data_IF_596038453099
#
_entry.id   IF_596038453099
#
_cell.length_a   1.000
_cell.length_b   1.000
_cell.length_c   1.000
_cell.angle_alpha   90.00
_cell.angle_beta   90.00
_cell.angle_gamma   90.00
#
_symmetry.space_group_name_H-M   'P 1'
#
loop_
_entity.id
_entity.type
_entity.pdbx_description
1 polymer ?
#
# COMPACT_ATOMS: atom_id res chain seq x y z
N UNK A 1 -18.56 -18.08 -83.15
CA UNK A 1 -17.25 -17.93 -81.96
C UNK A 1 -18.16 -17.25 -80.95
N UNK A 2 -17.57 -17.65 -80.01
CA UNK A 2 -18.30 -17.65 -78.42
C UNK A 2 -16.89 -16.60 -77.57
N UNK A 3 -17.51 -15.35 -77.01
CA UNK A 3 -17.04 -14.30 -76.20
C UNK A 3 -17.37 -15.00 -74.73
N UNK A 4 -16.58 -15.85 -74.59
CA UNK A 4 -16.80 -15.70 -72.51
C UNK A 4 -16.16 -14.59 -72.12
N UNK A 5 -17.05 -14.25 -71.26
CA UNK A 5 -17.47 -12.85 -70.03
C UNK A 5 -16.35 -12.98 -68.74
N UNK A 6 -15.63 -12.63 -68.55
CA UNK A 6 -15.15 -12.80 -67.51
C UNK A 6 -15.29 -12.33 -66.09
N UNK A 7 -16.09 -12.75 -65.66
CA UNK A 7 -16.60 -12.22 -64.01
C UNK A 7 -15.53 -11.94 -63.11
N UNK A 8 -15.16 -10.69 -62.90
CA UNK A 8 -14.04 -10.93 -61.90
C UNK A 8 -14.90 -10.51 -60.29
N UNK A 9 -14.76 -11.32 -59.56
CA UNK A 9 -15.65 -11.70 -58.06
C UNK A 9 -14.96 -10.35 -57.49
N UNK A 10 -15.32 -9.57 -56.65
CA UNK A 10 -14.79 -8.26 -56.32
C UNK A 10 -14.63 -9.33 -54.24
N UNK A 11 -13.69 -9.27 -54.32
CA UNK A 11 -13.22 -9.72 -52.32
C UNK A 11 -13.55 -8.40 -51.59
N UNK A 12 -14.54 -9.15 -51.01
CA UNK A 12 -15.24 -8.10 -49.98
C UNK A 12 -13.88 -7.94 -48.74
N UNK A 13 -13.28 -6.66 -48.54
CA UNK A 13 -12.47 -6.17 -47.48
C UNK A 13 -13.38 -6.31 -46.16
N UNK A 14 -13.53 -7.06 -45.72
CA UNK A 14 -13.96 -7.47 -44.37
C UNK A 14 -13.23 -7.66 -43.22
N UNK A 15 -11.62 -7.50 -43.73
CA UNK A 15 -10.50 -7.55 -42.71
C UNK A 15 -10.44 -6.26 -41.63
N UNK A 16 -10.87 -5.01 -42.58
CA UNK A 16 -10.19 -3.95 -42.07
C UNK A 16 -11.25 -3.97 -40.59
N UNK A 17 -12.46 -3.64 -40.96
CA UNK A 17 -13.42 -4.15 -39.16
C UNK A 17 -12.97 -4.86 -38.40
N UNK A 18 -12.75 -5.81 -38.57
CA UNK A 18 -12.18 -7.05 -37.12
C UNK A 18 -10.48 -6.62 -36.72
N UNK A 19 -10.09 -6.33 -37.60
CA UNK A 19 -8.45 -5.50 -36.96
C UNK A 19 -8.70 -4.30 -36.52
N UNK A 20 -9.52 -3.58 -36.72
CA UNK A 20 -10.08 -2.02 -35.96
C UNK A 20 -10.44 -2.74 -34.66
N UNK A 21 -11.68 -3.38 -34.62
CA UNK A 21 -12.17 -3.81 -33.18
C UNK A 21 -11.05 -4.52 -32.22
N UNK A 22 -10.51 -5.63 -32.69
CA UNK A 22 -9.57 -5.64 -31.79
C UNK A 22 -7.99 -4.99 -31.36
N UNK A 23 -7.72 -4.20 -32.11
CA UNK A 23 -6.89 -2.59 -31.79
C UNK A 23 -7.38 -1.80 -30.77
N UNK A 24 -8.70 -1.64 -30.93
CA UNK A 24 -9.45 -0.65 -29.79
C UNK A 24 -9.37 -1.50 -28.70
N UNK A 25 -10.02 -2.90 -28.34
CA UNK A 25 -10.17 -3.83 -27.46
C UNK A 25 -9.07 -3.69 -26.95
N UNK A 26 -7.64 -4.21 -27.69
CA UNK A 26 -6.40 -3.82 -27.06
C UNK A 26 -6.09 -2.55 -26.08
N UNK A 27 -6.66 -1.46 -27.00
CA UNK A 27 -5.98 -0.62 -26.27
C UNK A 27 -6.91 -0.09 -25.14
N UNK A 28 -7.96 -0.73 -25.15
CA UNK A 28 -8.99 0.07 -23.97
C UNK A 28 -8.28 -1.32 -22.22
N UNK A 29 -8.11 -2.10 -22.85
CA UNK A 29 -7.69 -3.38 -21.95
C UNK A 29 -6.35 -2.70 -21.20
N UNK A 30 -5.40 -1.98 -22.20
CA UNK A 30 -4.07 -1.27 -21.79
C UNK A 30 -4.43 0.33 -20.88
N UNK A 31 -5.58 0.42 -21.30
CA UNK A 31 -6.24 2.36 -20.60
C UNK A 31 -6.49 1.80 -19.03
N UNK A 32 -7.10 0.03 -19.00
CA UNK A 32 -7.84 -0.02 -17.88
C UNK A 32 -6.27 -0.86 -16.55
N UNK A 33 -5.38 -1.67 -17.23
CA UNK A 33 -4.19 -1.57 -16.85
C UNK A 33 -3.24 -0.89 -16.28
N UNK A 34 -3.91 0.65 -15.83
CA UNK A 34 -2.87 1.58 -15.09
C UNK A 34 -2.89 0.53 -13.35
N UNK A 35 -0.94 0.93 -13.54
CA UNK A 35 -0.72 0.44 -11.75
C UNK A 35 -1.41 1.31 -10.88
N UNK A 36 -1.98 0.85 -10.18
CA UNK A 36 -2.46 1.16 -8.86
C UNK A 36 -1.04 1.80 -8.27
N UNK A 37 -1.04 3.25 -7.80
CA UNK A 37 0.02 3.77 -6.90
C UNK A 37 -0.05 2.19 -5.40
N UNK A 38 0.90 1.72 -6.33
CA UNK A 38 1.50 0.75 -4.92
C UNK A 38 1.93 1.46 -3.62
N UNK A 39 1.66 1.32 -2.17
CA UNK A 39 1.96 1.63 -0.81
C UNK A 39 3.17 1.34 -0.87
N UNK A 40 4.13 2.60 0.01
CA UNK A 40 5.68 2.30 -0.02
C UNK A 40 5.80 0.93 0.67
N UNK A 41 6.69 0.19 0.22
CA UNK A 41 7.55 -1.24 1.27
C UNK A 41 7.87 -1.34 2.45
N UNK A 42 8.19 0.48 2.53
CA UNK A 42 9.24 0.53 3.62
C UNK A 42 8.77 1.98 3.71
N UNK A 43 8.93 2.61 5.00
CA UNK A 43 8.35 3.20 5.71
C UNK A 43 9.08 3.86 6.88
N UNK A 44 9.82 4.71 7.24
CA UNK A 44 10.96 5.28 8.05
C UNK A 44 10.05 6.28 9.23
N UNK A 45 9.62 5.04 10.40
CA UNK A 45 9.15 5.90 11.06
C UNK A 45 9.94 6.79 12.72
N UNK A 46 10.05 8.28 12.71
CA UNK A 46 11.17 8.60 13.88
C UNK A 46 10.27 9.76 13.74
N UNK A 47 11.22 10.67 14.79
CA UNK A 47 10.95 11.71 15.06
C UNK A 47 11.87 13.25 14.75
N UNK A 48 12.49 13.26 13.35
CA UNK A 48 13.71 14.02 13.09
C UNK A 48 12.85 15.49 12.64
N UNK A 49 11.95 15.85 13.40
CA UNK A 49 11.13 16.98 13.10
C UNK A 49 10.91 17.76 14.92
N UNK A 50 11.08 17.10 15.56
CA UNK A 50 10.52 17.41 16.62
C UNK A 50 11.24 17.91 17.76
N UNK A 51 11.50 18.70 18.45
CA UNK A 51 11.94 19.46 19.50
C UNK A 51 12.45 18.48 20.69
N UNK A 52 13.83 18.26 21.04
CA UNK A 52 14.21 17.15 22.23
C UNK A 52 15.20 16.19 21.82
N UNK A 53 15.14 16.06 20.11
CA UNK A 53 16.02 15.05 20.45
C UNK A 53 15.48 13.50 20.16
N UNK A 54 16.55 13.11 19.33
CA UNK A 54 16.00 11.24 19.04
C UNK A 54 16.79 10.79 20.38
N UNK A 55 15.69 10.15 20.79
CA UNK A 55 16.80 9.34 22.03
C UNK A 55 16.71 7.69 21.46
N UNK A 56 16.39 7.36 20.07
CA UNK A 56 16.42 6.00 19.86
C UNK A 56 16.40 6.20 18.24
N UNK A 57 17.24 5.35 17.41
CA UNK A 57 17.23 4.93 15.77
C UNK A 57 15.73 5.00 15.51
N UNK A 58 15.70 5.53 14.39
CA UNK A 58 14.28 5.26 13.40
C UNK A 58 14.07 4.01 13.17
N UNK A 59 12.97 3.70 13.09
CA UNK A 59 12.43 2.57 12.98
C UNK A 59 12.25 2.13 11.25
N UNK A 60 13.10 0.74 11.00
CA UNK A 60 11.87 0.40 9.44
C UNK A 60 10.89 0.23 9.02
N UNK A 61 10.00 0.85 9.07
CA UNK A 61 8.60 -0.73 8.99
C UNK A 61 8.30 -0.63 7.68
N UNK A 62 8.37 -2.67 7.39
CA UNK A 62 8.14 -3.31 5.87
C UNK A 62 6.88 -3.10 5.81
N UNK A 63 6.07 -2.11 5.35
CA UNK A 63 4.34 -2.56 5.14
C UNK A 63 3.96 -3.59 4.48
N UNK A 64 4.53 -3.65 3.17
CA UNK A 64 4.29 -4.98 2.56
C UNK A 64 4.43 -5.91 3.36
N UNK A 65 5.32 -5.91 4.30
CA UNK A 65 5.29 -7.92 5.12
C UNK A 65 3.93 -7.61 5.50
N UNK A 66 3.46 -6.68 6.31
CA UNK A 66 2.12 -6.63 7.07
C UNK A 66 1.05 -7.29 6.28
N UNK A 67 1.06 -6.83 5.46
CA UNK A 67 -0.11 -7.07 4.04
C UNK A 67 0.34 -8.37 3.51
N UNK A 68 1.20 -8.67 3.22
CA UNK A 68 1.30 -10.06 2.87
C UNK A 68 1.52 -11.31 3.86
N UNK A 69 1.32 -10.93 5.37
CA UNK A 69 1.05 -11.89 6.40
C UNK A 69 -0.61 -11.54 6.75
N UNK A 70 -1.49 -11.47 5.71
CA UNK A 70 -2.75 -11.34 5.77
C UNK A 70 -3.19 -10.54 6.45
N UNK A 71 -2.74 -9.16 7.03
CA UNK A 71 -3.46 -8.17 7.79
C UNK A 71 -4.34 -7.49 6.99
N UNK A 72 -5.37 -6.88 7.54
CA UNK A 72 -6.28 -5.71 6.74
C UNK A 72 -5.60 -4.52 7.07
N UNK A 73 -6.03 -3.73 6.28
CA UNK A 73 -6.13 -1.63 6.39
C UNK A 73 -6.11 -1.48 7.75
N UNK A 74 -7.53 -2.00 8.32
CA UNK A 74 -7.93 -1.47 9.53
C UNK A 74 -7.26 -2.37 10.72
N UNK A 75 -6.39 -3.20 10.58
CA UNK A 75 -5.89 -3.80 12.25
C UNK A 75 -4.72 -2.95 12.49
N UNK A 76 -4.37 -1.82 11.65
CA UNK A 76 -3.49 -0.83 11.97
C UNK A 76 -3.99 0.75 12.06
N UNK A 77 -4.65 1.06 10.27
CA UNK A 77 -5.13 2.43 10.58
C UNK A 77 -6.84 2.19 10.53
N UNK A 78 -7.18 3.28 11.88
CA UNK A 78 -8.60 3.10 12.52
C UNK A 78 -8.61 4.89 12.47
N UNK A 79 -10.66 4.73 12.30
CA UNK A 79 -10.94 6.27 13.22
C UNK A 79 -11.88 5.22 13.62
N UNK A 80 -12.15 5.78 14.73
CA UNK A 80 -13.17 5.22 16.04
C UNK A 80 -14.36 6.51 16.23
N UNK A 81 -15.47 5.91 16.00
CA UNK A 81 -16.80 6.36 16.19
C UNK A 81 -17.83 5.20 17.13
N UNK A 82 -18.02 5.67 18.10
CA UNK A 82 -18.63 4.66 18.78
C UNK A 82 -18.24 3.52 19.37
N UNK A 83 -17.11 3.83 20.01
CA UNK A 83 -16.10 2.01 19.49
C UNK A 83 -16.24 1.74 18.85
N UNK A 84 -16.72 1.52 17.44
CA UNK A 84 -16.21 1.29 16.50
C UNK A 84 -15.24 1.65 15.43
N UNK A 85 -14.04 0.95 14.97
CA UNK A 85 -13.55 1.30 13.34
C UNK A 85 -14.47 1.49 12.24
N UNK A 86 -14.65 3.03 11.83
CA UNK A 86 -15.20 3.04 11.12
C UNK A 86 -14.43 3.51 9.29
N UNK A 87 -13.19 3.10 9.86
CA UNK A 87 -12.50 3.70 8.53
C UNK A 87 -12.36 3.25 7.21
N UNK A 88 -12.79 4.01 5.93
CA UNK A 88 -12.70 3.73 4.55
C UNK A 88 -11.76 3.31 4.38
N UNK A 89 -11.46 2.10 3.91
CA UNK A 89 -9.78 1.72 3.32
C UNK A 89 -9.74 2.30 2.12
N UNK A 90 -11.01 3.29 1.05
CA UNK A 90 -10.96 3.67 -0.04
C UNK A 90 -10.15 5.35 -0.05
N UNK A 91 -10.15 5.42 1.27
CA UNK A 91 -9.65 7.10 1.29
C UNK A 91 -7.71 7.05 2.03
N UNK A 92 -7.33 5.70 2.15
CA UNK A 92 -6.10 5.40 2.36
C UNK A 92 -5.08 5.89 1.36
N UNK A 93 -4.77 6.88 1.15
CA UNK A 93 -3.65 6.80 -0.35
C UNK A 93 -2.13 7.56 -0.22
N UNK A 94 -1.46 7.05 -0.75
CA UNK A 94 0.48 7.10 -0.44
C UNK A 94 0.73 8.50 0.05
N UNK A 95 1.14 9.04 1.11
CA UNK A 95 1.42 10.51 1.30
C UNK A 95 0.42 11.13 1.56
N UNK A 96 -0.47 10.46 1.80
CA UNK A 96 -1.72 11.38 2.96
C UNK A 96 -1.18 11.41 3.93
N UNK A 97 -1.26 13.10 4.63
CA UNK A 97 -0.97 13.32 5.71
C UNK A 97 -2.30 12.41 6.87
N UNK A 98 -3.13 12.81 6.86
CA UNK A 98 -4.44 12.46 7.34
C UNK A 98 -4.38 11.04 7.97
N UNK A 99 -4.00 10.16 7.03
CA UNK A 99 -3.45 8.60 7.53
C UNK A 99 -2.54 8.52 8.36
N UNK A 100 -1.78 8.92 8.83
CA UNK A 100 -0.78 8.84 9.62
C UNK A 100 -0.91 8.72 10.87
N UNK A 101 -0.31 8.37 12.01
CA UNK A 101 -0.50 7.69 13.59
C UNK A 101 -0.77 9.41 13.94
N UNK A 102 0.26 10.50 13.71
CA UNK A 102 0.69 11.53 13.90
C UNK A 102 -0.58 12.51 13.46
N UNK A 103 -1.14 12.44 12.71
CA UNK A 103 -2.36 13.49 12.32
C UNK A 103 -3.18 13.07 13.55
N UNK A 104 -3.43 12.42 14.79
CA UNK A 104 -4.63 12.38 15.52
C UNK A 104 -3.52 12.26 16.73
N UNK A 105 -2.59 11.47 16.94
CA UNK A 105 -1.84 10.92 18.12
C UNK A 105 -0.66 12.37 18.59
N UNK A 106 -1.12 14.01 18.25
CA UNK A 106 -0.10 15.02 18.77
C UNK A 106 -0.51 15.21 20.50
N UNK A 107 0.73 15.79 21.05
CA UNK A 107 1.25 15.52 22.06
C UNK A 107 0.27 15.79 23.21
N UNK A 108 -1.39 16.55 23.38
CA UNK A 108 -2.31 17.50 23.86
C UNK A 108 -3.79 16.63 24.58
N UNK A 109 -3.51 15.35 24.21
CA UNK A 109 -4.96 14.51 24.50
C UNK A 109 -5.16 13.35 24.31
N UNK A 110 -5.02 12.76 25.27
CA UNK A 110 -4.81 10.66 25.19
C UNK A 110 -3.49 10.32 24.94
N UNK A 111 -3.31 8.84 24.17
CA UNK A 111 -2.98 8.56 23.65
C UNK A 111 -1.38 9.14 22.77
N UNK A 112 -0.55 9.50 23.30
CA UNK A 112 0.65 10.18 22.61
C UNK A 112 1.33 9.82 21.08
N UNK A 113 1.98 10.43 20.49
CA UNK A 113 2.47 9.51 19.50
C UNK A 113 3.35 8.20 19.67
N UNK A 114 4.25 8.12 20.25
CA UNK A 114 5.11 7.04 20.82
C UNK A 114 4.49 5.96 21.35
N UNK A 115 3.59 5.87 22.42
CA UNK A 115 2.49 5.37 23.00
C UNK A 115 1.63 4.73 21.65
N UNK A 116 0.80 5.55 20.87
CA UNK A 116 0.40 5.19 19.93
C UNK A 116 0.85 3.60 18.90
N UNK A 117 2.23 4.33 18.81
CA UNK A 117 3.58 2.70 17.84
C UNK A 117 3.62 1.86 18.64
N UNK A 118 3.42 2.11 20.22
CA UNK A 118 4.44 1.36 20.65
C UNK A 118 3.11 0.03 21.28
N UNK A 119 1.97 1.13 21.53
CA UNK A 119 0.66 -0.13 21.99
C UNK A 119 0.21 -0.81 20.45
N UNK A 120 0.25 -0.42 19.67
CA UNK A 120 -0.40 -0.97 18.11
C UNK A 120 0.75 -1.90 17.78
N UNK A 121 1.78 -1.71 17.21
CA UNK A 121 3.23 -2.91 17.12
C UNK A 121 3.59 -3.81 18.10
N UNK A 122 3.97 -3.36 19.56
CA UNK A 122 4.51 -4.13 20.52
C UNK A 122 3.30 -5.31 21.19
N UNK A 123 2.15 -4.07 21.24
CA UNK A 123 0.53 -5.06 21.56
C UNK A 123 0.41 -6.50 20.45
N UNK A 124 0.51 -6.05 19.25
CA UNK A 124 0.18 -7.05 18.15
C UNK A 124 1.74 -8.59 18.35
N UNK A 125 2.72 -7.76 18.25
CA UNK A 125 3.40 -8.99 18.08
C UNK A 125 3.76 -9.59 19.43
N UNK A 126 3.28 -8.82 20.31
CA UNK A 126 3.67 -9.86 21.56
C UNK A 126 2.07 -10.84 21.65
N UNK A 127 0.90 -10.39 21.28
CA UNK A 127 -0.24 -11.55 21.07
C UNK A 127 0.48 -12.64 20.15
N UNK A 128 0.69 -12.54 19.16
CA UNK A 128 1.19 -13.80 18.08
C UNK A 128 2.50 -14.51 19.07
N UNK A 129 3.21 -13.50 19.16
CA UNK A 129 4.36 -14.32 19.73
C UNK A 129 3.79 -15.52 21.00
N UNK A 130 2.91 -15.24 21.86
CA UNK A 130 2.42 -15.76 22.82
C UNK A 130 1.28 -16.99 22.42
N UNK A 131 0.89 -16.76 21.03
CA UNK A 131 0.31 -17.60 19.69
C UNK A 131 0.99 -18.82 19.41
N UNK A 132 2.15 -18.47 19.70
CA UNK A 132 2.99 -18.92 18.79
C UNK A 132 3.36 -19.02 17.35
N UNK A 133 2.35 -17.85 16.87
CA UNK A 133 2.84 -17.45 15.18
C UNK A 133 4.37 -17.01 15.22
N UNK A 134 4.23 -16.73 13.83
CA UNK A 134 5.32 -16.21 13.22
C UNK A 134 5.00 -14.36 13.67
N UNK A 135 6.11 -13.89 13.65
CA UNK A 135 6.25 -12.13 14.36
C UNK A 135 7.00 -11.78 14.34
N UNK A 136 7.17 -10.19 14.26
CA UNK A 136 8.15 -9.68 14.00
C UNK A 136 8.70 -9.33 15.16
N UNK A 137 9.98 -8.49 15.68
CA UNK A 137 10.61 -7.94 17.16
C UNK A 137 9.39 -7.48 18.12
N UNK A 138 9.27 -7.65 19.57
CA UNK A 138 8.46 -6.96 20.14
C UNK A 138 9.37 -6.16 21.13
N UNK A 139 10.89 -6.13 20.89
CA UNK A 139 11.58 -5.46 22.04
C UNK A 139 12.15 -4.39 21.70
N UNK A 140 12.89 -3.19 22.71
CA UNK A 140 13.34 -2.37 21.76
C UNK A 140 14.31 -2.33 20.97
N UNK A 141 15.31 -2.98 20.72
CA UNK A 141 16.36 -3.77 20.11
C UNK A 141 16.13 -4.07 18.71
N UNK A 142 15.01 -4.69 18.51
CA UNK A 142 14.52 -5.21 17.36
C UNK A 142 13.77 -4.28 16.34
N UNK A 143 13.48 -3.26 17.07
CA UNK A 143 12.74 -2.72 16.08
C UNK A 143 13.42 -0.91 15.96
N UNK A 144 14.33 -0.69 16.95
CA UNK A 144 15.57 0.27 17.06
C UNK A 144 16.71 0.02 16.80
N UNK A 145 17.21 -0.15 15.84
CA UNK A 145 18.14 -1.01 15.19
C UNK A 145 19.15 0.23 14.59
N UNK A 146 20.42 0.41 14.95
CA UNK A 146 20.93 1.74 14.71
C UNK A 146 21.66 0.74 13.11
N UNK A 147 21.06 1.63 12.17
CA UNK A 147 21.36 1.03 11.02
C UNK A 147 22.35 1.73 10.72
N UNK A 148 23.85 0.80 10.27
CA UNK A 148 25.11 0.82 10.13
C UNK A 148 24.90 0.69 8.49
N UNK A 149 23.92 1.89 7.70
CA UNK A 149 23.51 2.77 6.81
C UNK A 149 24.30 3.52 6.87
N UNK A 150 26.08 3.34 6.07
CA UNK A 150 26.63 4.18 5.75
C UNK A 150 26.13 3.44 4.40
N UNK A 151 25.19 4.69 3.80
CA UNK A 151 24.96 5.04 2.47
C UNK A 151 26.14 5.80 1.49
N UNK A 152 26.80 4.94 0.35
CA UNK A 152 27.91 5.25 0.15
C UNK A 152 27.93 6.65 -0.66
#
# INVERSE_FOLDING_TARGET
MRKEGHSRRRGSKTIGCKALLITVAAVLIFIWASPLPAQPDKIVLGRSNIPGGKTRPEVTFPHNRHAEAGLSCKDCHHVYKDGKNVLDEGTLEAGKEGIRCSACHRQKSGLNLEQAFHNQCIGCHRKYWKEKKKTGPHFCGGCHVKNSHKDP
#
